data_IF_031952411340
#
_entry.id   IF_031952411340
#
_cell.length_a   1.000
_cell.length_b   1.000
_cell.length_c   1.000
_cell.angle_alpha   90.00
_cell.angle_beta   90.00
_cell.angle_gamma   90.00
#
_symmetry.space_group_name_H-M   'P 1'
#
loop_
_entity.id
_entity.type
_entity.pdbx_description
1 polymer ?
#
# COMPACT_ATOMS: atom_id res chain seq x y z
N UNK A 1 11.75 10.56 -13.55
CA UNK A 1 10.95 8.79 -12.96
C UNK A 1 10.07 8.70 -12.02
N UNK A 2 10.08 9.89 -11.29
CA UNK A 2 9.08 9.78 -10.19
C UNK A 2 7.83 10.38 -10.89
N UNK A 3 7.70 11.50 -11.42
CA UNK A 3 6.21 11.77 -11.82
C UNK A 3 5.59 11.15 -13.14
N UNK A 4 6.56 10.05 -13.43
CA UNK A 4 5.76 9.01 -14.48
C UNK A 4 4.63 8.30 -13.85
N UNK A 5 6.16 7.50 -12.68
CA UNK A 5 5.07 6.73 -11.49
C UNK A 5 3.85 6.80 -10.79
N UNK A 6 4.27 8.36 -10.64
CA UNK A 6 2.85 9.38 -9.82
C UNK A 6 1.84 9.10 -10.58
N UNK A 7 1.97 9.84 -12.21
CA UNK A 7 1.23 9.33 -13.07
C UNK A 7 -0.13 7.97 -13.72
N UNK A 8 0.97 7.08 -13.55
CA UNK A 8 0.50 5.72 -13.64
C UNK A 8 -0.01 4.98 -12.72
N UNK A 9 0.46 5.69 -10.98
CA UNK A 9 -0.32 5.61 -9.85
C UNK A 9 -2.06 6.32 -9.72
N UNK A 10 -2.26 7.63 -10.39
CA UNK A 10 -3.08 8.25 -10.15
C UNK A 10 -4.61 7.73 -11.34
N UNK A 11 -4.08 7.74 -12.28
CA UNK A 11 -4.53 6.86 -13.69
C UNK A 11 -5.44 5.47 -13.11
N UNK A 12 -4.33 4.74 -12.16
CA UNK A 12 -4.43 3.26 -11.77
C UNK A 12 -5.90 3.72 -10.49
N UNK A 13 -5.82 4.76 -9.89
CA UNK A 13 -6.66 4.87 -8.37
C UNK A 13 -8.37 5.63 -8.94
N UNK A 14 -7.87 6.35 -10.47
CA UNK A 14 -9.23 6.39 -11.25
C UNK A 14 -9.96 5.15 -11.75
N UNK A 15 -9.82 3.80 -11.64
CA UNK A 15 -10.26 2.95 -12.06
C UNK A 15 -11.27 2.30 -10.50
N UNK A 16 -10.32 2.41 -9.51
CA UNK A 16 -11.10 1.96 -7.89
C UNK A 16 -11.89 3.26 -7.59
N UNK A 17 -11.77 4.39 -8.06
CA UNK A 17 -12.45 5.54 -6.79
C UNK A 17 -14.04 5.65 -6.82
N UNK A 18 -14.78 4.89 -8.01
CA UNK A 18 -16.09 5.13 -8.23
C UNK A 18 -16.44 3.47 -8.15
N UNK A 19 -15.59 3.04 -7.22
CA UNK A 19 -16.18 1.00 -7.69
C UNK A 19 -17.47 1.30 -6.66
N UNK A 20 -18.27 0.65 -6.86
CA UNK A 20 -19.42 0.16 -5.86
C UNK A 20 -19.60 -1.21 -6.01
N UNK A 21 -20.47 -2.02 -5.07
CA UNK A 21 -21.00 -3.33 -4.80
C UNK A 21 -20.01 -4.23 -4.98
N UNK A 22 -19.05 -4.12 -3.89
CA UNK A 22 -17.52 -4.54 -4.93
C UNK A 22 -17.75 -6.20 -4.33
N UNK A 23 -18.40 -6.08 -3.11
CA UNK A 23 -18.52 -7.70 -2.17
C UNK A 23 -18.94 -8.64 -3.67
N UNK A 24 -19.58 -8.04 -4.29
CA UNK A 24 -20.12 -9.20 -5.65
C UNK A 24 -19.38 -9.72 -6.27
N UNK A 25 -17.89 -9.27 -6.42
CA UNK A 25 -17.05 -9.35 -7.17
C UNK A 25 -15.43 -9.49 -6.46
N UNK A 26 -15.98 -10.21 -5.55
CA UNK A 26 -15.20 -10.75 -4.15
C UNK A 26 -14.90 -12.59 -4.54
N UNK A 27 -13.61 -12.38 -4.11
CA UNK A 27 -13.14 -14.16 -3.88
C UNK A 27 -12.00 -13.89 -2.74
N UNK A 28 -12.58 -15.22 -1.70
CA UNK A 28 -11.26 -15.28 -1.05
C UNK A 28 -9.95 -16.13 -1.42
N UNK A 29 -8.79 -15.97 -1.23
CA UNK A 29 -7.58 -16.28 -1.42
C UNK A 29 -7.49 -17.39 -0.61
N UNK A 30 -7.28 -17.33 0.53
CA UNK A 30 -6.54 -18.22 1.78
C UNK A 30 -7.67 -18.24 2.98
N UNK A 31 -8.39 -17.30 2.92
CA UNK A 31 -9.33 -17.68 4.05
C UNK A 31 -10.40 -16.85 4.17
N UNK A 32 -11.14 -16.34 4.68
CA UNK A 32 -12.30 -15.69 4.78
C UNK A 32 -11.63 -14.01 5.26
N UNK A 33 -10.47 -13.94 5.66
CA UNK A 33 -9.88 -12.79 6.06
C UNK A 33 -9.01 -11.96 4.43
N UNK A 34 -8.95 -12.80 3.74
CA UNK A 34 -7.71 -12.70 2.67
C UNK A 34 -8.60 -12.62 1.48
N UNK A 35 -8.78 -11.78 1.17
CA UNK A 35 -9.61 -11.18 -0.27
C UNK A 35 -8.80 -10.88 -1.41
N UNK A 36 -9.33 -10.83 -2.90
CA UNK A 36 -9.30 -10.34 -3.97
C UNK A 36 -10.79 -10.01 -4.61
N UNK A 37 -10.65 -8.68 -5.09
CA UNK A 37 -11.59 -8.44 -6.35
C UNK A 37 -11.06 -8.22 -7.71
N UNK A 38 -11.93 -8.24 -8.69
CA UNK A 38 -11.70 -8.27 -10.18
C UNK A 38 -10.72 -6.68 -10.18
N UNK A 39 -11.14 -5.67 -9.10
CA UNK A 39 -10.25 -4.56 -9.44
C UNK A 39 -8.84 -4.72 -9.33
N UNK A 40 -8.83 -5.59 -7.95
CA UNK A 40 -7.00 -5.76 -7.40
C UNK A 40 -6.03 -6.13 -8.94
N UNK A 41 -6.94 -7.49 -9.84
CA UNK A 41 -6.01 -7.80 -10.82
C UNK A 41 -6.13 -7.06 -11.63
N UNK A 42 -7.65 -5.99 -12.28
CA UNK A 42 -7.08 -4.99 -13.08
C UNK A 42 -6.30 -3.92 -13.24
N UNK A 43 -6.33 -3.22 -11.98
CA UNK A 43 -5.39 -2.74 -11.26
C UNK A 43 -3.44 -2.45 -11.93
N UNK A 44 -3.57 -4.07 -11.71
CA UNK A 44 -2.29 -4.78 -11.42
C UNK A 44 -1.85 -5.01 -12.80
N UNK A 45 -2.30 -5.67 -13.80
CA UNK A 45 -2.57 -5.76 -15.22
C UNK A 45 -2.17 -4.54 -15.93
N UNK A 46 -2.78 -3.21 -15.38
CA UNK A 46 -2.96 -1.92 -15.99
C UNK A 46 -1.18 -1.36 -15.64
N UNK A 47 -1.09 -1.45 -14.21
CA UNK A 47 0.22 -0.77 -13.78
C UNK A 47 1.40 -1.44 -14.22
N UNK A 48 1.47 -3.01 -14.55
CA UNK A 48 2.30 -3.65 -15.27
C UNK A 48 2.67 -2.90 -16.27
N UNK A 49 1.51 -2.93 -17.47
CA UNK A 49 2.19 -2.14 -18.54
C UNK A 49 2.36 -1.13 -18.34
N UNK A 50 1.90 0.17 -17.66
CA UNK A 50 2.63 1.30 -17.91
C UNK A 50 3.92 1.13 -17.08
N UNK A 51 4.18 0.52 -16.15
CA UNK A 51 5.43 0.77 -15.31
C UNK A 51 6.18 0.24 -16.22
N UNK A 52 6.35 -0.57 -17.06
CA UNK A 52 7.23 -1.70 -17.94
C UNK A 52 6.91 -0.52 -19.20
N UNK A 53 6.43 0.08 -19.23
CA UNK A 53 6.68 1.33 -20.21
C UNK A 53 7.40 2.56 -19.96
N UNK A 54 7.66 2.21 -18.87
CA UNK A 54 8.71 3.56 -17.89
C UNK A 54 10.03 2.91 -17.73
N UNK A 55 10.26 1.83 -17.59
CA UNK A 55 11.71 1.51 -17.26
C UNK A 55 11.46 -0.04 -17.84
N UNK A 56 11.31 -0.19 -19.21
CA UNK A 56 11.46 -1.67 -19.35
C UNK A 56 12.80 -2.77 -18.79
N UNK A 57 13.77 -2.34 -18.35
CA UNK A 57 14.68 -3.29 -17.91
C UNK A 57 14.26 -3.22 -16.72
N UNK A 58 13.13 -3.16 -16.17
CA UNK A 58 13.04 -3.93 -14.50
C UNK A 58 12.28 -5.22 -14.64
N UNK A 59 11.94 -5.71 -13.57
CA UNK A 59 11.11 -6.68 -13.19
C UNK A 59 10.24 -6.32 -12.74
N UNK A 60 8.79 -6.90 -12.60
CA UNK A 60 7.50 -6.49 -11.50
C UNK A 60 7.42 -7.85 -10.93
N UNK A 61 6.80 -7.43 -9.63
CA UNK A 61 6.81 -8.17 -8.61
C UNK A 61 5.35 -7.68 -8.07
N UNK A 62 4.02 -8.41 -8.34
CA UNK A 62 2.86 -7.98 -7.91
C UNK A 62 2.91 -8.78 -7.11
N UNK A 63 1.18 -8.34 -6.46
CA UNK A 63 0.63 -9.24 -5.19
C UNK A 63 0.26 -10.00 -5.72
N UNK A 64 -0.82 -10.08 -6.64
CA UNK A 64 -1.77 -11.30 -7.40
C UNK A 64 -1.00 -11.88 -8.60
N UNK A 65 -1.54 -13.07 -8.30
CA UNK A 65 -1.07 -14.40 -9.04
C UNK A 65 0.17 -15.00 -9.03
N UNK A 66 1.29 -15.15 -9.70
CA UNK A 66 2.51 -16.13 -9.46
C UNK A 66 3.39 -14.53 -9.60
N UNK A 67 4.54 -15.19 -8.59
CA UNK A 67 5.51 -13.98 -7.72
C UNK A 67 6.15 -14.50 -9.52
N UNK A 68 7.26 -13.80 -10.36
CA UNK A 68 8.59 -13.05 -10.95
C UNK A 68 9.49 -13.35 -10.17
N UNK A 69 10.20 -14.13 -10.15
CA UNK A 69 11.91 -14.08 -9.95
C UNK A 69 12.14 -13.18 -10.00
N UNK A 70 13.02 -12.03 -9.20
CA UNK A 70 13.54 -10.73 -9.50
C UNK A 70 14.89 -10.91 -10.17
N UNK A 71 15.32 -11.13 -11.27
CA UNK A 71 16.28 -11.19 -11.67
C UNK A 71 17.44 -10.27 -12.08
N UNK A 72 16.51 -8.87 -12.24
CA UNK A 72 16.94 -8.00 -12.86
C UNK A 72 17.86 -7.14 -11.54
N UNK A 73 18.66 -5.61 -12.11
CA UNK A 73 19.01 -4.37 -10.86
C UNK A 73 18.11 -3.82 -10.55
N UNK A 74 16.96 -3.22 -11.58
CA UNK A 74 15.83 -2.84 -11.34
C UNK A 74 14.63 -3.89 -11.10
N UNK A 75 13.73 -3.42 -10.27
CA UNK A 75 12.27 -4.24 -9.85
C UNK A 75 11.10 -2.96 -9.51
N UNK A 76 9.92 -3.03 -10.11
CA UNK A 76 9.01 -2.47 -9.93
C UNK A 76 8.22 -4.11 -8.45
N UNK A 77 7.58 -3.67 -7.29
CA UNK A 77 7.42 -3.83 -6.05
C UNK A 77 5.73 -3.50 -6.03
N UNK A 78 4.27 -4.12 -6.64
CA UNK A 78 3.30 -3.49 -6.56
C UNK A 78 1.97 -3.91 -5.85
N UNK A 79 1.44 -3.76 -4.64
CA UNK A 79 0.30 -3.71 -4.54
C UNK A 79 -0.58 -2.97 -4.46
N UNK A 80 -1.26 -3.53 -5.08
CA UNK A 80 -3.25 -3.26 -6.37
C UNK A 80 -3.75 -2.13 -5.35
N UNK A 81 -4.22 -3.31 -4.12
CA UNK A 81 -5.26 -2.47 -3.77
C UNK A 81 -4.67 -3.02 -2.04
N UNK A 82 -3.89 -2.32 -1.56
CA UNK A 82 -3.80 -2.22 -0.01
C UNK A 82 -5.05 -2.04 0.85
N UNK A 83 -5.21 -2.99 2.15
CA UNK A 83 -6.74 -2.90 2.87
C UNK A 83 -7.77 -3.55 1.80
N UNK A 84 -8.05 -4.43 0.95
CA UNK A 84 -8.69 -4.88 0.53
C UNK A 84 -9.90 -5.13 1.14
N UNK A 85 -9.61 -5.72 2.35
CA UNK A 85 -10.77 -5.53 3.34
C UNK A 85 -11.75 -4.41 3.07
N UNK A 86 -11.02 -2.94 3.84
CA UNK A 86 -11.73 -1.66 3.54
C UNK A 86 -12.44 -1.54 2.17
N UNK A 87 -11.81 -1.86 1.31
CA UNK A 87 -12.03 -1.81 -0.12
C UNK A 87 -13.51 -2.35 -0.38
N UNK A 88 -13.21 -3.55 -0.26
CA UNK A 88 -14.42 -4.54 -0.34
C UNK A 88 -15.78 -3.90 0.42
N UNK A 89 -15.51 -3.20 1.89
CA UNK A 89 -16.21 -2.81 2.71
C UNK A 89 -16.76 -1.48 2.45
N UNK A 90 -16.09 -0.37 1.46
CA UNK A 90 -16.55 0.81 0.80
C UNK A 90 -16.70 1.60 2.60
N UNK A 91 -15.30 1.17 2.85
CA UNK A 91 -14.43 2.38 4.17
C UNK A 91 -13.90 3.46 3.44
N UNK A 92 -13.10 3.47 2.50
CA UNK A 92 -12.42 4.68 1.27
C UNK A 92 -11.13 4.66 2.45
N UNK A 93 -10.33 3.63 3.03
CA UNK A 93 -9.42 3.28 3.73
C UNK A 93 -8.69 2.21 2.88
N UNK A 94 -7.94 2.54 1.85
CA UNK A 94 -7.13 1.64 0.97
C UNK A 94 -6.39 2.53 0.10
N UNK A 95 -5.56 1.90 -0.48
CA UNK A 95 -4.40 2.68 -1.52
C UNK A 95 -4.17 2.03 -2.30
N UNK A 96 -3.27 2.27 -3.26
CA UNK A 96 -2.34 2.01 -4.36
C UNK A 96 -1.06 2.08 -4.05
N UNK A 97 -0.17 0.75 -3.61
CA UNK A 97 1.34 1.27 -3.26
C UNK A 97 1.99 0.63 -4.82
N UNK A 98 3.26 1.51 -5.04
CA UNK A 98 4.19 1.22 -5.76
C UNK A 98 5.32 1.95 -5.28
N UNK A 99 6.38 0.34 -5.50
CA UNK A 99 7.84 1.11 -5.26
C UNK A 99 8.93 0.65 -6.39
N UNK A 100 9.74 1.52 -6.74
CA UNK A 100 10.72 1.11 -7.98
C UNK A 100 12.12 0.56 -7.24
N UNK A 101 12.56 -0.36 -7.09
CA UNK A 101 14.20 -0.84 -6.49
C UNK A 101 15.07 -0.86 -7.62
N UNK A 102 16.22 -0.45 -6.63
CA UNK A 102 17.68 -0.98 -7.74
C UNK A 102 18.64 -1.34 -6.68
N UNK A 103 18.60 -2.89 -6.98
CA UNK A 103 19.85 -3.77 -6.19
C UNK A 103 19.06 -4.18 -4.72
N UNK A 104 17.87 -4.50 -4.90
CA UNK A 104 17.80 -4.60 -3.37
C UNK A 104 17.46 -2.69 -2.67
N UNK A 105 17.14 -2.04 -3.37
CA UNK A 105 17.38 -1.38 -2.55
C UNK A 105 16.12 -0.11 -2.90
N UNK A 106 14.96 0.62 -2.09
CA UNK A 106 14.17 1.23 -2.41
C UNK A 106 14.67 2.73 -3.05
N UNK A 107 14.29 2.90 -4.41
CA UNK A 107 14.71 4.48 -5.31
C UNK A 107 13.51 5.40 -4.74
N UNK A 108 12.14 5.29 -5.24
CA UNK A 108 11.11 5.74 -5.55
C UNK A 108 9.85 4.80 -5.06
N UNK A 109 9.08 5.81 -4.43
CA UNK A 109 7.89 5.06 -3.79
C UNK A 109 6.41 6.05 -3.51
N UNK A 110 5.29 5.47 -4.14
CA UNK A 110 4.35 5.97 -4.39
C UNK A 110 3.18 5.12 -3.77
N UNK A 111 2.43 5.87 -2.57
CA UNK A 111 0.90 5.49 -2.06
C UNK A 111 -0.20 6.32 -1.99
N UNK A 112 -0.89 5.27 -3.06
CA UNK A 112 -2.05 6.87 -3.50
C UNK A 112 -3.47 6.56 -2.84
N UNK A 113 -3.86 7.19 -1.89
CA UNK A 113 -5.54 6.57 -1.54
C UNK A 113 -6.52 7.91 -2.76
N UNK A 114 -6.99 6.84 -3.50
CA UNK A 114 -7.46 7.84 -4.24
C UNK A 114 -9.28 8.21 -3.77
N UNK A 115 -9.57 7.75 -2.46
CA UNK A 115 -11.06 8.28 -2.22
C UNK A 115 -10.75 9.41 -1.65
N UNK A 116 -9.91 10.00 -1.04
CA UNK A 116 -9.45 11.19 -0.56
C UNK A 116 -8.60 11.80 -0.71
N UNK A 117 -8.16 11.34 -1.82
CA UNK A 117 -7.08 12.48 -2.99
C UNK A 117 -5.73 12.29 -2.18
N UNK A 118 -5.40 11.33 -1.17
CA UNK A 118 -4.17 11.47 -0.84
C UNK A 118 -2.77 10.75 -0.97
N UNK A 119 -1.53 11.52 -2.17
CA UNK A 119 -0.82 11.14 -2.97
C UNK A 119 0.34 11.41 -2.02
N UNK A 120 1.10 10.02 -1.56
CA UNK A 120 2.60 10.29 -0.48
C UNK A 120 3.53 9.67 -2.27
N UNK A 121 4.39 10.81 -1.84
CA UNK A 121 5.79 10.02 -3.03
C UNK A 121 7.05 10.54 -2.11
N UNK A 122 7.86 9.73 -2.85
CA UNK A 122 9.15 10.11 -2.39
C UNK A 122 10.47 9.15 -3.12
N UNK A 123 11.72 10.09 -3.27
CA UNK A 123 12.56 9.34 -4.19
C UNK A 123 13.83 9.76 -2.97
N UNK A 124 14.49 8.70 -3.28
CA UNK A 124 15.64 8.40 -2.49
C UNK A 124 16.49 9.69 -2.10
N UNK A 125 16.97 10.00 -1.02
CA UNK A 125 17.52 10.99 -0.77
C UNK A 125 16.92 13.08 -0.94
N UNK A 126 15.73 12.50 -1.47
CA UNK A 126 14.96 13.94 -2.27
C UNK A 126 13.97 14.54 -1.06
N UNK A 127 13.97 13.55 0.09
CA UNK A 127 12.53 13.54 1.22
C UNK A 127 11.46 13.12 0.35
N UNK A 128 9.88 13.48 1.45
CA UNK A 128 8.42 12.98 0.82
C UNK A 128 7.76 14.05 0.71
N UNK A 129 6.39 13.81 0.37
CA UNK A 129 5.54 15.27 -0.51
C UNK A 129 4.42 14.05 0.12
N UNK A 130 3.12 14.70 0.58
CA UNK A 130 2.01 14.61 0.28
C UNK A 130 1.64 15.37 -0.46
N UNK A 131 1.10 15.32 -1.46
CA UNK A 131 0.11 16.03 -2.62
C UNK A 131 0.91 17.23 -3.25
N UNK A 132 2.20 16.63 -3.29
CA UNK A 132 3.37 17.31 -3.51
C UNK A 132 3.99 18.63 -2.57
N UNK A 133 3.32 18.48 -1.45
CA UNK A 133 3.92 19.10 -0.34
C UNK A 133 5.55 18.34 0.54
N UNK A 134 6.24 19.39 0.76
CA UNK A 134 7.06 18.29 1.75
C UNK A 134 6.46 17.91 2.98
N UNK A 135 6.99 16.43 3.81
CA UNK A 135 6.27 15.85 4.83
C UNK A 135 7.61 15.53 5.70
N UNK A 136 7.65 15.69 7.36
CA UNK A 136 8.58 15.40 7.65
C UNK A 136 7.91 14.25 9.44
N UNK A 137 8.48 13.64 9.82
CA UNK A 137 8.02 12.85 11.16
C UNK A 137 7.14 14.06 11.95
N UNK A 138 6.74 13.90 13.07
CA UNK A 138 6.47 14.78 14.04
C UNK A 138 8.19 14.64 15.23
N UNK A 139 8.53 15.56 15.89
CA UNK A 139 8.93 15.83 16.87
C UNK A 139 8.56 14.99 18.74
N UNK A 140 7.71 14.31 18.42
CA UNK A 140 6.60 14.03 19.28
C UNK A 140 7.73 12.92 20.25
N UNK A 141 7.59 12.82 21.18
CA UNK A 141 7.93 11.37 21.67
C UNK A 141 7.22 10.12 22.02
N UNK A 142 7.39 9.03 22.44
CA UNK A 142 5.77 8.01 22.41
C UNK A 142 4.75 8.57 23.31
N UNK A 143 5.06 9.41 24.28
CA UNK A 143 4.09 9.78 25.09
C UNK A 143 3.13 10.39 24.80
N UNK A 144 3.19 11.42 23.61
CA UNK A 144 2.99 12.63 22.65
C UNK A 144 2.37 12.12 21.65
N UNK A 145 2.65 11.08 21.37
CA UNK A 145 2.53 10.15 20.04
C UNK A 145 1.64 9.52 19.82
N UNK A 146 0.33 9.83 18.33
CA UNK A 146 -0.25 9.03 18.02
C UNK A 146 0.49 7.99 16.79
N UNK A 147 0.15 6.62 17.64
CA UNK A 147 1.10 5.74 17.06
C UNK A 147 0.06 4.80 15.98
N UNK A 148 0.26 4.88 15.12
CA UNK A 148 -0.66 3.83 13.71
C UNK A 148 0.26 1.82 13.96
N UNK A 149 -0.59 1.54 14.08
CA UNK A 149 -0.09 0.08 14.41
C UNK A 149 -1.28 -1.22 13.28
N UNK A 150 -0.25 -1.76 12.41
CA UNK A 150 -0.77 -3.10 11.75
C UNK A 150 -0.72 -4.26 12.72
N UNK A 151 -1.71 -5.54 12.10
CA UNK A 151 -1.88 -6.69 13.12
C UNK A 151 -2.30 -7.76 11.81
N UNK A 152 -1.37 -8.94 11.43
CA UNK A 152 -1.81 -9.59 10.86
C UNK A 152 -3.11 -10.82 11.45
N UNK A 153 -4.47 -10.75 10.43
CA UNK A 153 -5.08 -11.22 10.60
C UNK A 153 -5.47 -12.74 10.30
N UNK A 154 -4.56 -12.94 9.12
CA UNK A 154 -4.24 -14.16 8.12
C UNK A 154 -3.28 -15.16 8.82
N UNK A 155 -2.73 -14.96 10.18
CA UNK A 155 -1.49 -16.00 11.15
C UNK A 155 -2.19 -15.77 12.29
N UNK A 156 -3.11 -16.33 12.79
CA UNK A 156 -3.15 -16.15 14.39
C UNK A 156 -2.43 -16.75 15.33
N UNK A 157 -1.17 -17.60 15.07
CA UNK A 157 -0.12 -17.34 15.86
C UNK A 157 0.76 -16.04 15.88
N UNK A 158 0.06 -15.36 15.57
CA UNK A 158 0.88 -13.93 15.93
C UNK A 158 -0.05 -13.36 16.93
N UNK A 159 -1.20 -13.73 17.04
CA UNK A 159 -2.74 -12.89 18.13
C UNK A 159 -1.87 -12.43 19.39
N UNK A 160 -1.03 -12.61 20.23
CA UNK A 160 -0.62 -12.52 21.65
C UNK A 160 0.42 -11.58 21.79
N UNK A 161 1.14 -11.67 20.42
CA UNK A 161 2.21 -10.88 20.08
C UNK A 161 1.49 -9.38 19.72
N UNK A 162 0.64 -9.47 18.78
CA UNK A 162 -0.30 -8.30 18.21
C UNK A 162 -1.06 -8.02 19.64
N UNK A 163 -1.46 -8.42 20.26
CA UNK A 163 -2.40 -7.26 21.42
C UNK A 163 -1.33 -6.99 22.49
N UNK A 164 -0.17 -7.85 22.81
CA UNK A 164 1.06 -7.44 23.85
C UNK A 164 1.23 -5.97 23.65
N UNK A 165 1.37 -6.16 21.67
CA UNK A 165 2.30 -4.59 21.16
C UNK A 165 0.71 -3.74 21.40
N UNK A 166 -0.23 -3.66 21.06
CA UNK A 166 -1.32 -2.87 21.32
C UNK A 166 -1.06 -3.02 22.44
N UNK A 167 -1.58 -3.35 23.48
CA UNK A 167 -1.38 -3.00 24.90
C UNK A 167 -0.46 -2.19 25.69
N UNK A 168 0.97 -2.43 24.99
CA UNK A 168 2.41 -1.32 25.11
C UNK A 168 1.84 -0.14 24.42
N UNK A 169 1.44 0.02 23.41
CA UNK A 169 0.80 1.32 22.76
C UNK A 169 0.45 2.00 23.14
N UNK A 170 -1.20 1.35 24.36
CA UNK A 170 -2.28 2.07 24.96
C UNK A 170 -2.05 2.76 26.57
N UNK A 171 -0.89 1.51 26.98
CA UNK A 171 -0.10 2.24 27.94
C UNK A 171 1.35 3.11 28.04
N UNK A 172 1.73 3.29 26.76
CA UNK A 172 2.83 4.27 26.58
C UNK A 172 2.96 5.37 25.66
N UNK A 173 1.79 5.73 25.01
CA UNK A 173 1.43 6.74 23.88
C UNK A 173 0.10 7.33 24.11
N UNK A 174 -0.20 8.76 23.61
CA UNK A 174 -1.43 9.70 23.45
C UNK A 174 -2.16 8.32 23.28
N UNK A 175 -2.25 7.96 22.15
CA UNK A 175 -3.41 7.09 21.92
C UNK A 175 -2.90 6.18 20.42
N UNK A 176 -3.57 5.07 20.08
CA UNK A 176 -3.27 4.35 19.00
C UNK A 176 -4.36 4.15 17.71
N UNK A 177 -3.93 4.03 16.43
CA UNK A 177 -5.18 3.68 15.38
C UNK A 177 -4.22 2.41 14.61
N UNK A 178 -5.25 1.78 14.29
CA UNK A 178 -5.41 0.41 13.15
C UNK A 178 -6.58 1.04 11.97
N UNK A 179 -5.87 1.15 11.05
CA UNK A 179 -7.61 1.35 10.40
C UNK A 179 -7.37 0.29 9.11
N UNK A 180 -6.14 -0.61 9.38
CA UNK A 180 -6.06 -1.93 8.10
C UNK A 180 -5.66 -2.02 6.80
N UNK A 181 -5.25 -0.88 6.63
CA UNK A 181 -4.06 -0.55 5.18
C UNK A 181 -2.86 -0.40 5.68
N UNK A 182 -2.16 -1.36 5.45
CA UNK A 182 -0.76 -1.49 6.12
C UNK A 182 0.46 -0.46 5.54
N UNK A 183 0.49 0.47 4.35
CA UNK A 183 1.10 1.40 3.79
C UNK A 183 0.89 2.40 4.53
N UNK A 184 -0.32 2.71 4.55
CA UNK A 184 -0.81 4.30 5.50
C UNK A 184 -1.07 4.14 6.98
N UNK A 185 -0.72 2.88 7.10
CA UNK A 185 -0.83 3.06 8.82
C UNK A 185 0.58 3.00 9.35
#
# INVERSE_FOLDING_TARGET
>A
MLEKIVAAVRAAGDMIRDAHNIERDTREKTGAADLVTKYDVAVQEFLHRELLGICPEADFFGEEGQHTTLTKDWAFIVDPIDGTTNFVRELHYSNIAVALCCRGEVRYAVVYNPFIEDLFAAEKGCGATLNGRPIHVSGHDAAHAICMCGSTIYDRSYTDRSFAIMRWLYDHTLDFRRFGSAQLD
#
